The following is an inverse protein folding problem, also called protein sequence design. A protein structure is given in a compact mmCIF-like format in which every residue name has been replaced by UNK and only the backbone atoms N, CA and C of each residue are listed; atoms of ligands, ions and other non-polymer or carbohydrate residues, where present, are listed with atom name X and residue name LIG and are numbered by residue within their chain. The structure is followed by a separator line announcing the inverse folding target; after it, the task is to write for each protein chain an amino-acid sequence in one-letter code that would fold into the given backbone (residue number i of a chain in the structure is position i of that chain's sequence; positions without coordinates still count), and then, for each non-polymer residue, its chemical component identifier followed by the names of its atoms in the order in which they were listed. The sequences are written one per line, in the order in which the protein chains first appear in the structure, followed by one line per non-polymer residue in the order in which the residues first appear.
data_IF_604600939746
#
_entry.id   IF_604600939746
#
_cell.length_a   1.000
_cell.length_b   1.000
_cell.length_c   1.000
_cell.angle_alpha   90.00
_cell.angle_beta   90.00
_cell.angle_gamma   90.00
#
_symmetry.space_group_name_H-M   'P 1'
#
loop_
_entity.id
_entity.type
_entity.pdbx_description
1 polymer ?
#
# COMPACT_ATOMS: atom_id res chain seq x y z
N UNK A 1 21.95 17.95 -36.63
CA UNK A 1 21.36 18.87 -36.04
C UNK A 1 20.18 18.79 -35.23
N UNK A 2 20.10 18.65 -34.37
CA UNK A 2 18.26 17.80 -33.53
C UNK A 2 18.04 19.34 -32.36
N UNK A 3 16.63 19.22 -32.82
CA UNK A 3 15.90 20.52 -32.80
C UNK A 3 15.44 20.12 -30.83
N UNK A 4 15.64 20.32 -30.08
CA UNK A 4 15.33 20.27 -28.48
C UNK A 4 14.11 21.20 -28.47
N UNK A 5 12.87 20.71 -28.46
CA UNK A 5 11.64 21.06 -28.18
C UNK A 5 11.48 21.46 -26.79
N UNK A 6 11.04 22.80 -26.21
CA UNK A 6 10.71 23.28 -25.31
C UNK A 6 9.67 22.68 -24.46
N UNK A 7 10.00 21.76 -23.14
CA UNK A 7 8.72 21.04 -22.23
C UNK A 7 8.16 22.68 -21.69
N UNK A 8 6.75 22.91 -21.87
CA UNK A 8 6.12 24.13 -21.53
C UNK A 8 5.61 23.50 -19.98
N UNK A 9 6.06 24.23 -18.62
CA UNK A 9 5.80 24.40 -17.62
C UNK A 9 3.86 23.96 -17.32
N UNK A 10 3.55 23.22 -16.95
CA UNK A 10 2.46 22.78 -16.42
C UNK A 10 1.99 23.87 -15.32
N UNK A 11 0.44 24.42 -15.11
CA UNK A 11 0.42 25.04 -13.88
C UNK A 11 -0.32 23.57 -12.95
N UNK A 12 0.12 24.15 -11.18
CA UNK A 12 -0.24 23.37 -10.34
C UNK A 12 -1.68 23.28 -10.27
N UNK A 13 -2.50 23.27 -11.03
CA UNK A 13 -3.93 23.63 -10.97
C UNK A 13 -4.42 22.11 -11.76
N UNK A 14 -3.68 21.97 -12.76
CA UNK A 14 -3.93 20.89 -13.80
C UNK A 14 -3.58 19.53 -13.06
N UNK A 15 -2.34 19.75 -12.41
CA UNK A 15 -1.79 18.59 -11.37
C UNK A 15 -2.66 18.05 -10.45
N UNK A 16 -3.31 19.04 -9.71
CA UNK A 16 -4.43 19.00 -9.11
C UNK A 16 -5.48 18.23 -9.18
N UNK A 17 -6.09 18.71 -10.71
CA UNK A 17 -7.21 18.01 -11.05
C UNK A 17 -7.01 16.26 -11.65
N UNK A 18 -5.90 16.17 -12.56
CA UNK A 18 -5.43 15.32 -12.51
C UNK A 18 -5.28 13.68 -11.40
N UNK A 19 -5.11 14.42 -10.61
CA UNK A 19 -4.89 13.74 -8.89
C UNK A 19 -6.13 13.59 -8.56
N UNK A 20 -7.40 14.02 -8.71
CA UNK A 20 -8.47 14.13 -7.95
C UNK A 20 -9.21 13.30 -8.78
N UNK A 21 -9.44 12.77 -10.07
CA UNK A 21 -9.72 12.03 -10.74
C UNK A 21 -9.33 10.45 -10.49
N UNK A 22 -8.49 9.97 -9.75
CA UNK A 22 -7.88 8.72 -9.20
C UNK A 22 -8.26 8.58 -7.40
N UNK A 23 -8.85 9.42 -6.70
CA UNK A 23 -9.12 9.97 -5.28
C UNK A 23 -10.38 9.25 -5.21
N UNK A 24 -11.64 8.99 -5.97
CA UNK A 24 -12.41 8.80 -5.67
C UNK A 24 -12.63 7.73 -4.42
N UNK A 25 -11.57 7.02 -3.92
CA UNK A 25 -11.99 6.16 -3.23
C UNK A 25 -11.13 6.01 -1.58
N UNK A 26 -10.37 7.54 -1.57
CA UNK A 26 -9.44 7.52 0.08
C UNK A 26 -10.38 9.27 0.50
N UNK A 27 -11.78 7.88 1.29
CA UNK A 27 -12.17 9.59 2.35
C UNK A 27 -11.67 8.77 3.58
N UNK A 28 -11.31 10.00 4.51
CA UNK A 28 -11.27 10.22 6.06
C UNK A 28 -10.55 9.13 6.75
N UNK A 29 -9.67 9.41 6.93
CA UNK A 29 -8.92 9.11 8.75
C UNK A 29 -8.72 10.66 9.24
N UNK A 30 -9.85 10.90 10.37
CA UNK A 30 -10.12 11.56 11.08
C UNK A 30 -8.71 11.21 12.08
N UNK A 31 -7.82 12.03 12.21
CA UNK A 31 -6.92 11.60 13.23
C UNK A 31 -7.75 12.24 15.00
N UNK A 32 -8.19 10.96 15.52
CA UNK A 32 -8.59 11.49 16.97
C UNK A 32 -7.52 11.33 17.59
N UNK A 33 -7.46 12.32 18.70
CA UNK A 33 -6.48 12.14 19.86
C UNK A 33 -7.07 10.98 20.95
N UNK A 34 -6.14 10.32 21.24
CA UNK A 34 -5.94 9.06 22.76
C UNK A 34 -5.60 10.04 23.66
N UNK A 35 -6.42 9.62 24.95
CA UNK A 35 -6.73 10.23 26.42
C UNK A 35 -6.19 8.79 26.81
N UNK A 36 -4.83 9.15 27.43
CA UNK A 36 -4.56 7.98 28.38
C UNK A 36 -5.49 8.03 29.36
N UNK A 37 -5.47 6.61 29.87
CA UNK A 37 -6.42 6.24 31.60
C UNK A 37 -5.70 5.11 31.91
N UNK A 38 -4.84 5.62 33.34
CA UNK A 38 -4.90 5.21 34.29
C UNK A 38 -4.78 3.44 34.53
N UNK A 39 -3.15 3.00 34.64
CA UNK A 39 -3.31 1.67 35.26
C UNK A 39 -3.68 1.08 36.66
N UNK A 40 -4.43 0.55 37.04
CA UNK A 40 -4.86 -0.44 38.15
C UNK A 40 -3.18 -1.30 38.53
N UNK A 41 -3.26 -0.82 40.00
CA UNK A 41 -2.15 -1.71 40.85
C UNK A 41 -2.70 -2.72 41.00
N UNK A 42 -2.39 -4.14 40.97
CA UNK A 42 -2.47 -5.06 41.91
C UNK A 42 -1.04 -5.87 42.34
N UNK A 43 -1.03 -6.13 44.05
CA UNK A 43 -0.50 -6.51 44.75
C UNK A 43 0.28 -7.98 44.45
N UNK A 44 1.14 -8.31 44.25
CA UNK A 44 1.76 -10.02 44.67
C UNK A 44 3.01 -10.08 45.79
N UNK A 45 2.60 -11.48 46.67
CA UNK A 45 3.09 -11.28 47.95
C UNK A 45 4.34 -12.29 47.38
N UNK A 46 5.29 -11.98 48.67
CA UNK A 46 6.83 -12.38 48.57
C UNK A 46 7.30 -14.03 48.00
N UNK A 47 8.01 -14.26 47.78
CA UNK A 47 8.75 -15.60 48.09
C UNK A 47 10.20 -15.27 47.15
N UNK A 48 11.41 -15.83 48.28
CA UNK A 48 12.40 -15.23 47.44
C UNK A 48 13.63 -16.59 47.17
N UNK A 49 14.30 -15.47 45.71
CA UNK A 49 15.06 -17.04 45.11
C UNK A 49 16.19 -15.81 45.03
N UNK A 50 17.54 -16.75 45.01
CA UNK A 50 18.59 -16.49 44.73
C UNK A 50 19.12 -15.86 43.96
N UNK A 51 19.90 -14.78 44.65
CA UNK A 51 20.70 -13.52 43.44
C UNK A 51 21.98 -14.31 42.68
N UNK A 52 21.78 -14.02 41.59
CA UNK A 52 22.48 -14.37 40.50
C UNK A 52 22.66 -13.14 39.73
N UNK A 53 24.35 -12.87 40.12
CA UNK A 53 24.27 -11.30 38.77
C UNK A 53 24.52 -11.66 38.00
N UNK A 54 23.47 -11.63 36.83
CA UNK A 54 23.78 -12.11 35.10
C UNK A 54 24.21 -10.44 34.71
N UNK A 55 24.88 -10.56 34.47
CA UNK A 55 25.52 -8.26 33.52
C UNK A 55 24.69 -8.12 32.62
N UNK A 56 24.49 -7.28 32.81
CA UNK A 56 23.37 -6.05 32.06
C UNK A 56 24.28 -6.05 30.74
N UNK A 57 23.91 -6.74 29.66
CA UNK A 57 24.02 -6.91 28.37
C UNK A 57 23.20 -5.60 27.99
N UNK A 58 23.67 -4.44 27.77
CA UNK A 58 22.95 -3.08 27.30
C UNK A 58 22.47 -3.64 26.14
N UNK A 59 20.73 -4.48 26.00
CA UNK A 59 20.30 -4.19 24.50
C UNK A 59 20.23 -3.27 24.07
N UNK A 60 20.92 -3.11 22.79
CA UNK A 60 21.00 -1.87 22.29
C UNK A 60 19.69 -1.31 22.15
N UNK A 61 18.98 -0.13 22.34
CA UNK A 61 17.78 0.52 21.82
C UNK A 61 17.69 0.22 20.81
N UNK A 62 16.77 -0.61 19.94
CA UNK A 62 16.75 -1.20 18.88
C UNK A 62 16.34 0.00 18.19
N UNK A 63 16.69 0.73 17.26
CA UNK A 63 16.42 2.32 16.84
C UNK A 63 14.81 2.17 16.17
N UNK A 64 13.77 1.85 16.93
CA UNK A 64 12.38 1.60 16.34
C UNK A 64 11.84 2.77 15.41
N UNK A 65 12.69 3.23 14.79
CA UNK A 65 11.65 4.49 13.70
C UNK A 65 11.18 3.37 12.67
N UNK A 66 10.83 2.29 12.71
CA UNK A 66 9.93 1.68 11.66
C UNK A 66 9.33 0.80 12.37
N UNK A 67 8.23 0.89 12.53
CA UNK A 67 7.07 -0.10 12.61
C UNK A 67 6.02 -0.55 11.60
N UNK A 68 5.83 -2.00 11.43
CA UNK A 68 4.49 -2.17 10.58
C UNK A 68 3.91 -3.50 11.16
N UNK A 69 2.87 -3.13 10.75
CA UNK A 69 1.70 -4.55 11.45
C UNK A 69 1.03 -4.83 10.00
N UNK A 70 1.10 -6.14 9.88
CA UNK A 70 0.42 -6.83 8.72
C UNK A 70 -1.12 -7.47 9.09
N UNK A 71 -2.39 -6.79 8.67
CA UNK A 71 -3.55 -7.29 8.95
C UNK A 71 -3.75 -8.74 8.45
N UNK A 72 -4.64 -9.74 8.86
CA UNK A 72 -4.70 -11.27 7.79
C UNK A 72 -5.51 -10.38 6.25
N UNK A 73 -5.26 -11.67 5.27
CA UNK A 73 -6.01 -10.67 4.35
C UNK A 73 -7.57 -11.27 4.33
N UNK A 74 -8.45 -10.25 4.33
CA UNK A 74 -9.75 -9.82 4.18
C UNK A 74 -10.33 -10.46 2.65
N UNK A 75 -10.74 -11.77 2.74
CA UNK A 75 -11.27 -12.46 1.85
C UNK A 75 -13.04 -12.67 1.49
N UNK A 76 -13.98 -12.26 0.39
CA UNK A 76 -14.95 -12.44 0.32
C UNK A 76 -15.55 -12.51 -0.68
N UNK A 77 -16.52 -13.19 -0.99
CA UNK A 77 -17.39 -13.55 -2.07
C UNK A 77 -18.41 -13.17 -2.18
N UNK A 78 -19.16 -12.79 -3.32
CA UNK A 78 -20.13 -12.26 -3.03
C UNK A 78 -20.82 -13.03 -4.80
N UNK A 79 -22.29 -12.83 -4.54
CA UNK A 79 -22.89 -13.70 -5.52
C UNK A 79 -23.54 -12.66 -5.86
N UNK A 80 -23.82 -12.23 -7.76
CA UNK A 80 -24.88 -11.41 -8.23
C UNK A 80 -25.76 -11.59 -8.83
N UNK A 81 -26.86 -10.93 -9.39
CA UNK A 81 -27.65 -11.59 -10.74
C UNK A 81 -27.17 -11.10 -11.72
N UNK A 82 -26.66 -12.02 -13.31
CA UNK A 82 -25.90 -11.61 -14.08
C UNK A 82 -27.10 -10.48 -15.32
N UNK A 83 -28.42 -10.76 -14.96
CA UNK A 83 -29.28 -10.23 -16.07
C UNK A 83 -29.34 -8.83 -14.80
N UNK A 84 -29.04 -8.66 -14.16
CA UNK A 84 -29.36 -7.39 -13.46
C UNK A 84 -28.12 -6.98 -12.45
N UNK A 85 -26.96 -7.00 -12.35
CA UNK A 85 -25.62 -7.00 -11.15
C UNK A 85 -25.47 -5.82 -10.02
N UNK A 86 -25.93 -4.88 -10.82
CA UNK A 86 -26.35 -3.88 -9.78
C UNK A 86 -24.86 -2.88 -9.75
N UNK A 87 -25.18 -1.76 -9.25
CA UNK A 87 -23.78 -0.44 -9.36
C UNK A 87 -22.42 -0.72 -8.75
N UNK A 88 -22.61 -1.43 -7.72
CA UNK A 88 -21.69 -1.99 -6.61
C UNK A 88 -20.61 -2.92 -7.35
N UNK A 89 -21.31 -3.69 -8.48
CA UNK A 89 -20.51 -4.92 -9.07
C UNK A 89 -19.38 -4.32 -10.05
N UNK A 90 -18.41 -4.51 -9.93
CA UNK A 90 -17.17 -3.67 -10.89
C UNK A 90 -16.94 -4.25 -11.85
N UNK A 91 -17.92 -5.26 -13.14
CA UNK A 91 -17.51 -5.78 -13.88
C UNK A 91 -17.19 -4.55 -15.51
N UNK A 92 -16.29 -4.99 -15.69
CA UNK A 92 -16.08 -4.50 -17.21
C UNK A 92 -16.71 -5.03 -18.55
N UNK A 93 -16.83 -4.65 -19.79
CA UNK A 93 -17.49 -4.64 -21.06
C UNK A 93 -17.52 -6.54 -21.29
N UNK A 94 -18.18 -7.02 -21.18
CA UNK A 94 -17.69 -8.50 -21.48
C UNK A 94 -17.14 -9.31 -20.55
N UNK A 95 -16.95 -9.02 -19.25
CA UNK A 95 -16.95 -10.10 -17.34
C UNK A 95 -17.85 -10.58 -17.52
N UNK A 96 -17.94 -11.88 -16.82
CA UNK A 96 -19.28 -12.56 -16.39
C UNK A 96 -18.95 -12.68 -15.21
N UNK A 97 -17.63 -11.91 -14.69
CA UNK A 97 -17.47 -12.52 -13.29
C UNK A 97 -16.17 -11.50 -13.21
N UNK A 98 -15.63 -10.80 -11.96
CA UNK A 98 -14.88 -10.28 -11.45
C UNK A 98 -14.02 -10.78 -9.86
N UNK A 99 -12.64 -10.24 -10.25
CA UNK A 99 -12.21 -10.20 -8.60
C UNK A 99 -11.60 -8.90 -8.81
N UNK A 100 -12.16 -8.23 -7.11
CA UNK A 100 -11.61 -7.00 -7.06
C UNK A 100 -10.75 -6.74 -6.04
N UNK A 101 -9.47 -6.25 -5.68
CA UNK A 101 -8.44 -6.49 -4.93
C UNK A 101 -7.98 -5.21 -4.84
N UNK A 102 -7.44 -4.61 -3.53
CA UNK A 102 -6.57 -3.40 -2.82
C UNK A 102 -5.56 -4.27 -1.96
N UNK A 103 -4.35 -3.07 -2.08
CA UNK A 103 -3.24 -3.37 -1.04
C UNK A 103 -3.46 -2.37 0.15
N UNK A 104 -4.15 -1.74 1.15
CA UNK A 104 -4.29 -1.24 1.58
C UNK A 104 -2.89 -0.86 2.73
N UNK A 105 -2.43 0.30 2.81
CA UNK A 105 -0.71 0.94 3.55
C UNK A 105 -1.16 2.34 4.00
N UNK A 106 -1.98 2.41 5.77
CA UNK A 106 -1.81 3.13 6.21
C UNK A 106 -0.49 3.73 6.96
N UNK A 107 0.28 5.30 6.79
CA UNK A 107 0.95 5.23 7.19
C UNK A 107 0.72 6.32 7.93
N UNK A 108 1.56 6.72 9.32
CA UNK A 108 1.53 7.66 10.09
C UNK A 108 3.38 8.29 9.96
N UNK A 109 3.56 8.94 10.29
CA UNK A 109 5.08 9.81 10.42
C UNK A 109 5.31 10.91 11.10
N UNK A 110 6.58 10.26 11.66
CA UNK A 110 7.23 11.04 12.49
C UNK A 110 8.33 12.00 11.75
N UNK A 111 8.60 13.41 12.05
CA UNK A 111 9.54 14.11 11.45
C UNK A 111 9.97 15.74 12.52
N UNK A 112 10.88 15.61 12.51
CA UNK A 112 11.90 16.88 13.03
C UNK A 112 11.82 18.20 11.91
N UNK A 113 11.33 19.44 12.40
CA UNK A 113 12.04 20.17 11.56
C UNK A 113 13.62 20.04 11.36
N UNK A 114 14.05 20.73 9.95
CA UNK A 114 15.40 20.54 9.43
C UNK A 114 15.64 21.96 9.09
N UNK A 115 15.13 22.37 8.88
CA UNK A 115 15.19 23.77 8.07
C UNK A 115 14.08 24.69 8.12
N UNK A 116 14.23 26.39 8.66
CA UNK A 116 12.69 27.27 8.45
C UNK A 116 13.13 28.49 7.48
N UNK A 117 12.61 28.69 6.77
CA UNK A 117 13.08 30.23 6.21
C UNK A 117 11.61 30.94 6.49
N UNK A 118 11.58 32.38 6.66
CA UNK A 118 10.13 32.96 5.58
C UNK A 118 10.41 33.86 5.01
N UNK A 119 9.49 33.58 3.72
CA UNK A 119 9.70 34.56 2.93
C UNK A 119 8.62 35.47 2.84
N UNK A 120 8.41 36.67 3.30
CA UNK A 120 7.24 37.34 3.29
C UNK A 120 6.16 37.39 4.79
N UNK A 121 5.04 36.19 4.03
CA UNK A 121 4.20 36.14 5.11
C UNK A 121 3.90 34.63 4.82
N UNK A 122 4.69 33.89 4.26
CA UNK A 122 4.52 32.69 4.21
C UNK A 122 6.31 32.02 5.26
N UNK A 123 5.55 30.73 5.44
CA UNK A 123 6.62 29.84 5.95
C UNK A 123 7.05 28.87 4.70
N UNK A 124 8.68 28.90 4.25
CA UNK A 124 9.21 27.46 3.68
C UNK A 124 10.36 26.62 4.59
N UNK A 125 9.26 25.42 5.07
CA UNK A 125 10.38 24.56 5.98
C UNK A 125 10.59 23.27 5.36
N UNK A 126 11.80 22.60 6.04
CA UNK A 126 11.62 21.02 5.32
C UNK A 126 12.34 20.60 7.10
N UNK A 127 11.31 19.23 6.72
CA UNK A 127 11.00 18.45 7.90
C UNK A 127 11.84 17.03 7.49
N UNK A 128 12.82 16.62 8.57
CA UNK A 128 13.56 15.67 8.67
C UNK A 128 12.10 13.73 8.51
N UNK A 129 11.95 13.00 8.19
CA UNK A 129 11.34 11.78 8.73
C UNK A 129 12.57 11.54 9.17
N UNK A 130 11.51 11.12 10.83
CA UNK A 130 12.50 10.46 11.92
C UNK A 130 11.86 9.03 12.21
N UNK A 131 10.40 8.86 11.78
CA UNK A 131 9.69 7.89 12.44
C UNK A 131 8.65 7.04 11.06
N UNK A 132 8.10 5.89 11.08
CA UNK A 132 7.24 5.12 9.65
C UNK A 132 6.84 4.25 10.22
N UNK A 133 5.44 4.14 10.53
CA UNK A 133 4.89 3.48 11.48
C UNK A 133 3.41 3.01 10.52
N UNK A 134 3.34 1.80 10.00
CA UNK A 134 2.44 1.32 8.97
C UNK A 134 1.71 0.32 9.08
N UNK A 135 0.60 0.64 8.48
CA UNK A 135 -0.49 -0.86 8.92
C UNK A 135 -1.24 -1.02 7.46
N UNK A 136 -0.60 -2.68 7.10
CA UNK A 136 -1.02 -2.97 5.80
C UNK A 136 -2.60 -3.86 6.40
N UNK A 137 -3.26 -4.02 5.14
CA UNK A 137 -4.22 -4.68 4.47
C UNK A 137 -4.91 -4.82 3.33
N UNK A 138 -5.44 -6.19 3.03
CA UNK A 138 -5.56 -6.87 1.56
C UNK A 138 -7.01 -7.07 2.03
N UNK A 139 -8.11 -6.43 1.53
CA UNK A 139 -9.21 -6.76 1.16
C UNK A 139 -9.62 -7.13 -0.21
N UNK A 140 -9.93 -8.77 -0.72
CA UNK A 140 -10.14 -9.17 -2.13
C UNK A 140 -11.70 -9.38 -1.76
N UNK A 141 -12.80 -9.07 -3.05
CA UNK A 141 -13.95 -9.52 -2.86
C UNK A 141 -14.01 -10.42 -4.30
N UNK A 142 -14.01 -11.54 -4.02
CA UNK A 142 -14.80 -12.74 -5.28
C UNK A 142 -16.11 -12.27 -5.80
N UNK A 143 -16.59 -11.51 -7.18
CA UNK A 143 -17.78 -11.06 -7.43
C UNK A 143 -18.28 -12.23 -8.47
N UNK A 144 -19.08 -13.00 -8.14
CA UNK A 144 -19.74 -14.41 -8.73
C UNK A 144 -21.14 -14.16 -9.57
N UNK A 145 -21.75 -14.59 -10.10
CA UNK A 145 -22.89 -14.60 -10.92
C UNK A 145 -23.51 -16.00 -9.75
N UNK A 146 -24.57 -15.76 -9.62
CA UNK A 146 -25.58 -16.73 -9.38
C UNK A 146 -25.11 -18.20 -9.68
N UNK A 147 -25.15 -18.75 -10.60
CA UNK A 147 -25.11 -19.69 -11.90
C UNK A 147 -23.90 -19.61 -12.20
N UNK A 148 -22.58 -19.17 -11.60
CA UNK A 148 -21.43 -19.02 -12.24
C UNK A 148 -20.74 -20.68 -12.50
N UNK A 149 -20.11 -20.91 -13.45
CA UNK A 149 -19.75 -22.54 -13.74
C UNK A 149 -18.47 -22.46 -12.69
N UNK A 150 -18.05 -23.87 -12.13
CA UNK A 150 -17.18 -24.50 -11.74
C UNK A 150 -15.59 -23.32 -11.94
N UNK A 151 -15.36 -23.66 -13.39
CA UNK A 151 -14.21 -23.02 -14.00
C UNK A 151 -13.71 -21.84 -14.38
N UNK A 152 -14.97 -21.05 -14.42
CA UNK A 152 -15.33 -19.62 -13.87
C UNK A 152 -15.26 -19.19 -12.25
N UNK A 153 -15.20 -19.42 -11.47
CA UNK A 153 -15.37 -19.44 -9.94
C UNK A 153 -13.90 -19.43 -9.64
N UNK A 154 -13.17 -21.05 -9.97
CA UNK A 154 -11.88 -21.01 -10.00
C UNK A 154 -10.89 -20.16 -10.45
N UNK A 155 -10.85 -19.27 -11.88
CA UNK A 155 -10.48 -18.48 -12.84
C UNK A 155 -10.24 -17.24 -12.02
N UNK A 156 -11.45 -16.82 -11.33
CA UNK A 156 -11.53 -15.78 -10.18
C UNK A 156 -10.95 -16.26 -8.79
N UNK A 157 -10.97 -17.35 -8.24
CA UNK A 157 -9.63 -17.72 -7.07
C UNK A 157 -8.37 -17.93 -7.51
N UNK A 158 -7.48 -17.33 -8.83
CA UNK A 158 -6.63 -17.63 -9.38
C UNK A 158 -5.86 -16.48 -8.83
N UNK A 159 -7.24 -15.15 -9.04
CA UNK A 159 -6.47 -13.56 -9.08
C UNK A 159 -6.34 -13.27 -7.47
N UNK A 160 -7.12 -13.99 -6.88
CA UNK A 160 -7.32 -14.19 -5.34
C UNK A 160 -6.13 -14.74 -5.02
N UNK A 161 -5.43 -15.82 -5.18
CA UNK A 161 -4.23 -16.31 -5.17
C UNK A 161 -2.96 -15.64 -5.70
N UNK A 162 -3.16 -15.17 -6.46
CA UNK A 162 -2.08 -14.05 -7.01
C UNK A 162 -1.93 -12.95 -6.26
N UNK A 163 -3.31 -12.19 -5.48
CA UNK A 163 -2.46 -11.14 -4.79
C UNK A 163 -2.49 -11.96 -3.22
N UNK A 164 -2.71 -12.84 -2.80
CA UNK A 164 -2.43 -13.72 -1.41
C UNK A 164 -0.53 -13.37 -1.37
N UNK A 165 -0.43 -14.50 -2.75
CA UNK A 165 1.22 -14.52 -2.65
C UNK A 165 2.16 -13.51 -2.86
N UNK A 166 1.53 -12.55 -3.17
CA UNK A 166 2.21 -11.00 -3.28
C UNK A 166 1.69 -10.15 -1.78
N UNK A 167 1.13 -10.40 -0.94
CA UNK A 167 0.69 -10.14 -0.02
C UNK A 167 1.66 -10.72 1.30
N UNK A 168 1.70 -12.01 1.11
CA UNK A 168 2.93 -12.97 1.92
C UNK A 168 4.03 -12.13 2.16
N UNK A 169 4.41 -11.26 1.60
CA UNK A 169 5.78 -10.70 1.15
C UNK A 169 5.55 -9.27 1.82
N UNK A 170 4.22 -8.46 1.71
CA UNK A 170 4.24 -7.11 1.42
C UNK A 170 4.88 -6.49 2.97
N UNK A 171 4.64 -7.30 4.24
CA UNK A 171 5.65 -6.52 5.21
C UNK A 171 6.89 -5.98 4.98
N UNK A 172 7.54 -7.26 4.45
CA UNK A 172 8.80 -6.67 4.18
C UNK A 172 9.43 -5.57 3.49
N UNK A 173 8.41 -5.83 2.27
CA UNK A 173 8.06 -4.43 1.34
C UNK A 173 8.30 -3.30 2.01
N UNK A 174 7.28 -3.09 2.93
CA UNK A 174 7.26 -2.03 3.51
C UNK A 174 8.16 -1.99 4.59
N UNK A 175 8.16 -2.37 5.47
CA UNK A 175 9.62 -2.36 5.95
C UNK A 175 10.97 -1.62 5.51
N UNK A 176 11.08 -2.37 4.27
CA UNK A 176 12.46 -1.73 3.41
C UNK A 176 11.65 -0.37 2.73
N UNK A 177 10.74 -0.10 2.47
CA UNK A 177 10.81 1.46 1.69
C UNK A 177 10.45 2.69 3.20
N UNK A 178 10.37 2.29 4.29
CA UNK A 178 9.97 2.46 5.64
C UNK A 178 11.10 2.84 5.96
N UNK A 179 12.33 1.93 6.07
CA UNK A 179 13.56 1.96 6.21
C UNK A 179 14.63 3.17 5.03
N UNK A 180 14.29 3.26 3.89
CA UNK A 180 14.79 4.54 2.85
C UNK A 180 13.94 5.57 3.16
N UNK A 181 13.04 5.85 3.91
CA UNK A 181 12.42 6.96 4.19
C UNK A 181 12.81 7.70 5.01
N UNK A 182 13.57 6.92 6.30
CA UNK A 182 13.90 7.22 7.40
C UNK A 182 15.49 8.54 7.17
N UNK A 183 15.23 9.78 7.90
CA UNK A 183 16.21 10.85 7.14
C UNK A 183 16.31 11.41 5.81
N UNK A 184 15.00 11.05 4.95
CA UNK A 184 14.63 11.85 3.86
C UNK A 184 13.35 13.24 4.34
N UNK A 185 14.32 14.34 3.75
CA UNK A 185 13.56 15.24 3.94
C UNK A 185 12.78 16.16 3.16
N UNK A 186 11.35 16.56 3.45
CA UNK A 186 10.58 16.96 3.00
C UNK A 186 9.91 18.62 3.14
N UNK A 187 9.85 19.24 1.87
CA UNK A 187 9.56 20.45 1.94
C UNK A 187 7.87 21.17 1.99
N UNK A 188 7.39 21.85 2.84
CA UNK A 188 6.19 22.37 2.60
C UNK A 188 6.41 24.25 2.64
N UNK A 189 5.24 24.97 2.23
CA UNK A 189 5.40 26.55 2.02
C UNK A 189 4.01 26.57 2.32
N UNK A 190 3.64 27.24 3.21
CA UNK A 190 2.38 27.38 3.92
C UNK A 190 2.05 29.45 4.96
N UNK A 191 1.54 28.96 5.33
CA UNK A 191 1.47 30.78 6.17
C UNK A 191 1.67 30.03 7.42
N UNK A 192 1.60 28.84 7.64
CA UNK A 192 1.83 28.70 9.27
C UNK A 192 2.92 27.16 8.91
N UNK A 193 3.65 27.65 10.23
CA UNK A 193 4.98 26.00 10.08
C UNK A 193 3.97 24.73 10.16
N UNK A 194 2.77 24.88 10.58
CA UNK A 194 2.27 23.21 11.19
C UNK A 194 1.36 23.08 9.48
N UNK A 195 1.05 24.00 8.69
CA UNK A 195 0.70 24.14 7.34
C UNK A 195 1.66 23.53 6.89
N UNK A 196 2.82 23.92 6.40
CA UNK A 196 3.84 23.61 5.79
C UNK A 196 4.59 22.42 6.19
N UNK A 197 4.41 21.99 7.24
CA UNK A 197 4.55 20.54 8.39
C UNK A 197 3.42 19.43 7.60
N UNK A 198 2.07 19.81 7.79
CA UNK A 198 1.13 18.97 6.95
C UNK A 198 1.40 18.83 5.07
N UNK A 199 2.09 20.02 4.80
CA UNK A 199 2.23 19.63 3.40
C UNK A 199 3.33 18.56 2.98
N UNK A 200 4.53 18.90 4.04
CA UNK A 200 5.55 17.78 3.57
C UNK A 200 5.27 16.24 4.44
N UNK A 201 4.59 16.16 5.27
CA UNK A 201 4.21 14.83 5.66
C UNK A 201 3.53 14.26 4.63
N UNK A 202 2.32 14.50 4.06
CA UNK A 202 1.78 14.17 2.78
C UNK A 202 2.25 14.18 1.60
N UNK A 203 3.29 14.98 0.96
CA UNK A 203 4.40 14.44 -0.05
C UNK A 203 5.00 13.51 -0.07
N UNK A 204 5.60 13.28 1.64
CA UNK A 204 6.28 11.96 2.19
C UNK A 204 5.35 10.35 2.03
N UNK A 205 4.05 10.91 2.55
CA UNK A 205 2.65 9.99 2.48
C UNK A 205 3.02 9.39 1.32
N UNK A 206 2.63 10.45 0.26
CA UNK A 206 2.30 9.99 -0.82
C UNK A 206 3.53 9.14 -1.78
N UNK A 207 4.70 9.48 -1.62
CA UNK A 207 6.10 8.79 -1.66
C UNK A 207 5.86 7.56 -1.54
N UNK A 208 6.28 6.95 -0.24
CA UNK A 208 5.38 6.09 0.65
C UNK A 208 4.91 4.90 -0.07
N UNK A 209 3.56 5.76 -0.19
CA UNK A 209 2.74 5.19 -0.96
C UNK A 209 2.55 4.67 -2.28
N UNK A 210 3.31 5.69 -3.14
CA UNK A 210 3.72 5.11 -4.82
C UNK A 210 4.27 4.26 -4.61
N UNK A 211 5.56 4.25 -3.73
CA UNK A 211 6.64 2.74 -3.48
C UNK A 211 5.48 1.24 -3.16
N UNK A 212 5.20 1.87 -2.20
CA UNK A 212 4.56 0.30 -1.84
C UNK A 212 3.49 0.01 -2.86
N UNK A 213 2.36 0.59 -3.62
CA UNK A 213 1.87 0.34 -4.95
C UNK A 213 2.35 -0.28 -5.68
N UNK A 214 3.79 0.18 -6.13
CA UNK A 214 4.24 -0.41 -7.44
C UNK A 214 5.08 -1.73 -7.27
N UNK A 215 5.55 -2.07 -5.71
CA UNK A 215 6.15 -3.27 -5.76
C UNK A 215 4.80 -4.64 -5.00
N UNK A 216 3.43 -3.83 -4.93
CA UNK A 216 2.05 -4.89 -4.53
C UNK A 216 0.87 -4.54 -5.35
N UNK A 217 0.23 -3.53 -5.75
CA UNK A 217 -0.72 -3.64 -6.25
C UNK A 217 -0.18 -3.44 -7.67
N UNK A 218 0.18 -2.59 -8.63
CA UNK A 218 1.29 -2.83 -9.65
C UNK A 218 1.67 -4.27 -10.17
N UNK A 219 2.48 -4.57 -9.32
CA UNK A 219 2.79 -5.89 -9.45
C UNK A 219 1.79 -6.82 -9.64
N UNK A 220 0.95 -6.97 -8.69
CA UNK A 220 -0.65 -7.98 -8.75
C UNK A 220 -1.14 -8.03 -10.41
N UNK A 221 -1.10 -6.62 -10.81
CA UNK A 221 -2.14 -6.23 -11.50
C UNK A 221 -1.02 -6.90 -13.24
N UNK A 222 -0.25 -6.88 -13.10
CA UNK A 222 0.89 -7.55 -14.21
C UNK A 222 0.98 -8.81 -14.62
N UNK A 223 0.89 -9.40 -13.61
CA UNK A 223 0.49 -11.02 -12.79
C UNK A 223 -0.56 -11.53 -13.25
N UNK A 224 -1.47 -10.70 -12.80
CA UNK A 224 -3.11 -11.23 -13.08
C UNK A 224 -3.54 -11.36 -14.84
N UNK A 225 -2.50 -9.75 -15.45
CA UNK A 225 -2.54 -9.85 -16.50
C UNK A 225 -2.30 -10.83 -17.63
N UNK A 226 -0.95 -11.29 -17.04
CA UNK A 226 -0.71 -12.62 -17.79
C UNK A 226 -0.86 -14.11 -17.51
N UNK A 227 -1.73 -13.93 -16.20
CA UNK A 227 -2.41 -15.29 -15.83
C UNK A 227 -4.42 -15.11 -16.57
N UNK A 228 -4.27 -14.23 -17.09
CA UNK A 228 -5.75 -13.58 -17.73
C UNK A 228 -5.64 -14.55 -19.21
N UNK A 229 -4.07 -13.93 -19.65
CA UNK A 229 -3.72 -14.24 -21.32
C UNK A 229 -3.43 -15.78 -20.96
N UNK A 230 -2.85 -16.42 -19.98
CA UNK A 230 -2.47 -18.12 -19.82
C UNK A 230 -3.62 -18.68 -20.22
N UNK A 231 -5.06 -18.24 -19.32
CA UNK A 231 -6.20 -18.90 -19.04
C UNK A 231 -7.17 -18.49 -20.13
N UNK A 232 -6.75 -17.47 -20.76
CA UNK A 232 -8.08 -16.84 -21.91
C UNK A 232 -9.27 -15.70 -21.00
N UNK A 233 -8.79 -15.62 -20.02
CA UNK A 233 -10.42 -15.08 -18.95
C UNK A 233 -10.87 -16.18 -18.90
N UNK A 234 -10.26 -17.31 -18.36
CA UNK A 234 -10.91 -18.59 -17.81
C UNK A 234 -10.96 -19.42 -18.99
N UNK A 235 -11.64 -19.35 -20.65
CA UNK A 235 -11.52 -20.28 -21.48
C UNK A 235 -10.26 -20.88 -21.66
N UNK A 236 -9.45 -21.09 -21.24
CA UNK A 236 -8.32 -22.07 -21.42
C UNK A 236 -8.60 -23.40 -19.95
N UNK A 237 -8.12 -24.27 -20.47
CA UNK A 237 -7.88 -25.54 -19.75
C UNK A 237 -7.01 -26.14 -18.68
N UNK A 238 -6.06 -24.84 -18.23
CA UNK A 238 -4.61 -24.82 -17.55
C UNK A 238 -5.43 -24.97 -16.37
N UNK A 239 -5.09 -26.15 -15.02
CA UNK A 239 -4.94 -25.99 -14.11
C UNK A 239 -4.55 -24.48 -13.37
N UNK A 240 -5.72 -23.84 -12.38
CA UNK A 240 -5.12 -22.52 -11.84
C UNK A 240 -4.20 -22.41 -11.42
N UNK A 241 -3.74 -24.06 -10.35
CA UNK A 241 -1.82 -23.63 -9.54
C UNK A 241 -1.08 -23.31 -10.54
N UNK A 242 -0.99 -23.58 -11.98
CA UNK A 242 -0.32 -23.71 -12.97
C UNK A 242 0.05 -22.52 -13.57
N UNK A 243 -1.56 -21.80 -13.95
CA UNK A 243 -1.50 -20.83 -14.87
C UNK A 243 -1.05 -19.71 -14.01
N UNK A 244 -0.90 -19.80 -12.06
CA UNK A 244 -0.56 -19.05 -11.64
C UNK A 244 0.51 -19.33 -11.16
N UNK A 245 1.76 -19.84 -11.07
CA UNK A 245 2.72 -20.34 -11.26
C UNK A 245 3.08 -19.80 -12.81
N UNK A 246 2.82 -20.10 -13.76
CA UNK A 246 3.56 -19.58 -15.04
C UNK A 246 3.23 -18.01 -15.23
N UNK A 247 2.12 -17.36 -14.44
CA UNK A 247 2.43 -16.06 -14.60
C UNK A 247 3.32 -15.46 -14.09
N UNK A 248 3.73 -15.98 -12.63
CA UNK A 248 4.50 -15.19 -12.11
C UNK A 248 6.11 -15.18 -12.93
N UNK A 249 6.34 -16.68 -13.17
CA UNK A 249 7.38 -16.71 -13.99
C UNK A 249 7.38 -15.71 -15.41
N UNK A 250 6.54 -15.69 -15.81
CA UNK A 250 6.48 -14.81 -17.37
C UNK A 250 6.49 -13.06 -17.22
N UNK A 251 6.14 -12.91 -16.06
CA UNK A 251 6.23 -11.48 -15.45
C UNK A 251 8.00 -11.31 -14.98
N UNK A 252 8.35 -12.31 -13.94
CA UNK A 252 10.01 -12.44 -13.85
C UNK A 252 11.02 -12.06 -15.06
N UNK A 253 10.68 -12.97 -15.85
CA UNK A 253 11.22 -13.22 -17.35
C UNK A 253 11.60 -11.87 -18.03
N UNK A 254 9.72 -11.44 -18.22
CA UNK A 254 9.19 -9.70 -18.52
C UNK A 254 10.63 -8.90 -17.98
N UNK A 255 10.37 -9.18 -16.78
CA UNK A 255 11.38 -8.05 -16.11
C UNK A 255 12.94 -8.02 -16.65
N UNK A 256 13.46 -8.94 -17.04
CA UNK A 256 14.64 -9.54 -17.75
C UNK A 256 15.54 -8.50 -18.79
N UNK A 257 14.29 -9.01 -19.39
CA UNK A 257 14.71 -8.45 -20.81
C UNK A 257 14.24 -7.09 -21.55
N UNK A 258 13.48 -6.62 -20.53
CA UNK A 258 13.25 -4.98 -20.13
C UNK A 258 12.02 -5.00 -21.40
N UNK A 259 11.40 -3.82 -21.57
CA UNK A 259 10.07 -3.68 -22.46
C UNK A 259 10.82 -3.79 -23.95
N UNK A 260 10.28 -4.68 -24.48
CA UNK A 260 10.45 -4.80 -25.98
C UNK A 260 9.85 -3.33 -26.21
N UNK A 261 11.09 -2.64 -27.33
CA UNK A 261 10.85 -1.34 -28.04
C UNK A 261 9.88 -1.61 -29.02
#
# INVERSE_FOLDING_TARGET
MIRVQKLKSLSVARLRKAFLTNASFYSVLKIQPFNSLAFGRLALSSVGFLTCVLSQGALAEGNNNVSVTKKPAQIESKTFNPAEPGKDVPLKPGEDATTAWNFGYAVELGCHLNTMKREGASYRASFKISRVTATLSMPVTLWLPANVNKRLAEHEDGHRQICEEIYGSAEKTAERQAELMIGQVFSGEAQTLEEARTQAIFKASAELNRLYCRDTLDYSRRVSHQYDKLTHHGKNRLPVLLAVREAFLQDYFNSLVGPKQ
#
